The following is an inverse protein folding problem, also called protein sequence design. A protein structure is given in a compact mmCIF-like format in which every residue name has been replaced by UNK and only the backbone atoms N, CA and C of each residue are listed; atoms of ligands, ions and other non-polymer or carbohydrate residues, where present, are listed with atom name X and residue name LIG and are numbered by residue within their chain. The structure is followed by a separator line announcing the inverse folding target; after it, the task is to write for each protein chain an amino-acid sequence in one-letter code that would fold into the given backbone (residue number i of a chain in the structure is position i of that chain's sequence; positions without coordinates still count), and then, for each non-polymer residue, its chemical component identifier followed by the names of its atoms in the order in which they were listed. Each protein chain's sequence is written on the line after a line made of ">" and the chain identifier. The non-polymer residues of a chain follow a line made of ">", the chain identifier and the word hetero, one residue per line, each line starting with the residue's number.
data_IF_223097647674
#
_entry.id   IF_223097647674
#
_cell.length_a   1.000
_cell.length_b   1.000
_cell.length_c   1.000
_cell.angle_alpha   90.00
_cell.angle_beta   90.00
_cell.angle_gamma   90.00
#
_symmetry.space_group_name_H-M   'P 1'
#
loop_
_entity.id
_entity.type
_entity.pdbx_description
1 polymer ?
#
# COMPACT_ATOMS: atom_id res chain seq x y z
N UNK A 1 89.16 -63.66 -5.90
CA UNK A 1 89.39 -63.39 -4.94
C UNK A 1 89.83 -61.52 -5.12
N UNK A 2 88.90 -61.20 -3.85
CA UNK A 2 89.29 -59.53 -3.65
C UNK A 2 88.72 -58.28 -4.50
N UNK A 3 88.06 -57.49 -4.13
CA UNK A 3 87.72 -56.47 -4.93
C UNK A 3 88.60 -55.13 -4.39
N UNK A 4 88.21 -53.89 -4.55
CA UNK A 4 86.95 -53.31 -5.23
C UNK A 4 87.46 -52.28 -6.49
N UNK A 5 86.35 -51.77 -7.20
CA UNK A 5 86.42 -51.13 -8.30
C UNK A 5 85.58 -49.48 -7.88
N UNK A 6 86.28 -48.38 -7.96
CA UNK A 6 85.82 -47.10 -8.40
C UNK A 6 86.01 -46.87 -9.59
N UNK A 7 85.28 -46.76 -10.30
CA UNK A 7 86.01 -45.34 -11.40
C UNK A 7 84.60 -44.75 -12.33
N UNK A 8 85.03 -43.52 -12.39
CA UNK A 8 84.04 -42.66 -13.06
C UNK A 8 83.49 -43.06 -14.36
N UNK A 9 81.67 -42.96 -14.41
CA UNK A 9 81.27 -42.02 -16.03
C UNK A 9 80.35 -41.67 -15.92
N UNK A 10 80.14 -40.19 -16.95
CA UNK A 10 79.52 -39.36 -17.56
C UNK A 10 78.45 -39.90 -18.08
N UNK A 11 77.20 -38.86 -17.89
CA UNK A 11 75.92 -38.93 -19.03
C UNK A 11 74.97 -38.24 -18.19
N UNK A 12 74.02 -37.68 -18.53
CA UNK A 12 73.94 -37.05 -19.98
C UNK A 12 72.75 -36.10 -19.81
N UNK A 13 73.07 -34.63 -20.41
CA UNK A 13 71.78 -34.08 -20.13
C UNK A 13 70.57 -34.33 -21.06
N UNK A 14 69.47 -34.42 -20.48
CA UNK A 14 68.28 -34.14 -21.38
C UNK A 14 67.20 -32.86 -20.98
N UNK A 15 66.86 -32.09 -21.79
CA UNK A 15 65.79 -31.09 -21.21
C UNK A 15 63.89 -31.55 -21.51
N UNK A 16 63.61 -31.35 -20.48
CA UNK A 16 61.98 -32.16 -20.16
C UNK A 16 61.57 -30.13 -20.70
N UNK A 17 60.71 -30.31 -21.51
CA UNK A 17 60.01 -29.25 -21.74
C UNK A 17 58.58 -29.20 -20.53
N UNK A 18 58.62 -27.52 -19.81
CA UNK A 18 57.30 -27.40 -19.39
C UNK A 18 56.20 -27.10 -19.94
N UNK A 19 55.30 -27.74 -19.31
CA UNK A 19 53.78 -27.15 -19.74
C UNK A 19 53.18 -26.46 -19.02
N UNK A 20 52.45 -25.37 -18.80
CA UNK A 20 52.15 -24.49 -17.68
C UNK A 20 50.79 -25.62 -16.86
N UNK A 21 51.29 -25.39 -15.98
CA UNK A 21 50.38 -26.37 -14.67
C UNK A 21 48.94 -24.73 -14.65
N UNK A 22 48.05 -25.54 -14.91
CA UNK A 22 46.81 -25.04 -14.68
C UNK A 22 46.61 -24.62 -12.92
N UNK A 23 45.88 -23.14 -12.87
CA UNK A 23 45.86 -22.84 -11.82
C UNK A 23 44.12 -23.27 -10.67
N UNK A 24 44.15 -23.98 -9.27
CA UNK A 24 43.07 -23.96 -9.50
C UNK A 24 42.14 -23.44 -8.83
N UNK A 25 41.15 -23.59 -9.56
CA UNK A 25 39.93 -21.95 -9.87
C UNK A 25 39.58 -21.95 -8.45
N UNK A 26 39.48 -20.55 -7.98
CA UNK A 26 38.60 -20.77 -6.54
C UNK A 26 37.31 -20.58 -6.53
N UNK A 27 36.90 -21.45 -5.69
CA UNK A 27 35.69 -21.72 -5.49
C UNK A 27 34.87 -21.00 -5.19
N UNK A 28 33.81 -20.07 -5.80
CA UNK A 28 32.40 -19.40 -5.20
C UNK A 28 32.50 -19.59 -3.68
N UNK A 29 32.03 -18.49 -2.86
CA UNK A 29 32.19 -18.94 -1.82
C UNK A 29 30.50 -18.93 -2.04
N UNK A 30 30.06 -20.08 -1.07
CA UNK A 30 28.73 -20.64 -0.51
C UNK A 30 27.85 -19.86 -0.15
N UNK A 31 26.47 -19.21 -0.58
CA UNK A 31 25.87 -18.02 0.09
C UNK A 31 25.27 -18.82 2.01
N UNK A 32 25.74 -17.99 2.48
CA UNK A 32 25.25 -18.84 4.10
C UNK A 32 23.64 -19.01 4.11
N UNK A 33 23.73 -19.77 4.76
CA UNK A 33 21.95 -20.35 5.35
C UNK A 33 21.30 -18.76 5.60
N UNK A 34 20.25 -19.17 4.86
CA UNK A 34 18.97 -18.00 5.36
C UNK A 34 19.06 -17.96 6.29
N UNK A 35 19.40 -16.96 6.87
CA UNK A 35 18.83 -16.18 8.74
C UNK A 35 17.37 -16.06 8.42
N UNK A 36 16.75 -16.90 9.42
CA UNK A 36 15.45 -16.82 9.54
C UNK A 36 15.18 -15.15 10.29
N UNK A 37 14.85 -14.14 9.80
CA UNK A 37 14.51 -13.01 10.01
C UNK A 37 13.77 -13.15 11.26
N UNK A 38 14.14 -12.44 12.25
CA UNK A 38 12.75 -12.15 13.72
C UNK A 38 11.55 -11.66 12.74
N UNK A 39 10.33 -12.67 13.49
CA UNK A 39 9.28 -12.11 13.12
C UNK A 39 8.57 -10.51 13.09
N UNK A 40 8.77 -9.93 11.91
CA UNK A 40 8.05 -8.35 11.53
C UNK A 40 6.77 -8.09 12.80
N UNK A 41 6.98 -7.30 13.28
CA UNK A 41 6.22 -6.19 13.70
C UNK A 41 4.57 -6.38 12.52
N UNK A 42 4.82 -6.05 11.05
CA UNK A 42 4.14 -6.43 10.34
C UNK A 42 3.22 -7.91 10.24
N UNK A 43 4.01 -9.33 10.67
CA UNK A 43 3.15 -10.06 10.89
C UNK A 43 2.35 -10.54 11.92
N UNK A 44 1.12 -10.59 11.82
CA UNK A 44 0.49 -10.97 12.74
C UNK A 44 0.09 -12.84 12.46
N UNK A 45 0.91 -13.64 13.58
CA UNK A 45 0.94 -14.81 13.23
C UNK A 45 -0.40 -15.73 13.48
N UNK A 46 -0.66 -16.49 12.65
CA UNK A 46 -1.93 -17.77 13.12
C UNK A 46 -1.32 -18.54 13.54
N UNK A 47 -2.38 -19.32 14.29
CA UNK A 47 -2.41 -20.15 15.14
C UNK A 47 -1.56 -21.56 14.87
N UNK A 48 -1.05 -22.39 15.44
CA UNK A 48 -0.31 -23.67 14.08
C UNK A 48 -1.30 -24.51 14.31
N UNK A 49 -3.15 -24.31 14.65
CA UNK A 49 -3.82 -25.32 13.75
C UNK A 49 -3.94 -25.51 12.44
N UNK A 50 -4.92 -26.53 11.88
CA UNK A 50 -4.91 -26.33 10.80
C UNK A 50 -5.90 -24.99 10.10
N UNK A 51 -5.28 -23.78 9.06
CA UNK A 51 -6.10 -22.67 8.35
C UNK A 51 -7.65 -23.80 8.04
N UNK A 52 -8.16 -22.57 8.71
CA UNK A 52 -9.83 -23.10 8.07
C UNK A 52 -9.92 -23.40 6.99
N UNK A 53 -10.60 -23.77 6.44
CA UNK A 53 -11.03 -24.40 4.52
C UNK A 53 -11.59 -22.82 4.37
N UNK A 54 -12.51 -22.01 4.83
CA UNK A 54 -12.85 -20.48 4.72
C UNK A 54 -12.83 -19.82 5.73
N UNK A 55 -12.42 -18.42 5.20
CA UNK A 55 -12.41 -16.83 6.02
C UNK A 55 -13.57 -15.96 5.73
N UNK A 56 -14.19 -15.76 6.85
CA UNK A 56 -15.22 -14.54 6.84
C UNK A 56 -14.25 -13.57 6.97
N UNK A 57 -14.12 -12.38 5.93
CA UNK A 57 -13.71 -10.92 6.29
C UNK A 57 -14.36 -10.08 5.81
N UNK A 58 -14.66 -9.16 7.19
CA UNK A 58 -15.54 -7.81 7.05
C UNK A 58 -15.14 -6.92 6.58
N UNK A 59 -15.43 -6.01 5.81
CA UNK A 59 -14.61 -4.57 5.46
C UNK A 59 -15.61 -3.85 5.70
N UNK A 60 -15.19 -1.98 5.68
CA UNK A 60 -16.27 -0.95 5.37
C UNK A 60 -16.56 -0.70 4.02
N UNK A 61 -17.58 -0.72 3.74
CA UNK A 61 -18.18 -0.17 2.44
C UNK A 61 -18.44 -1.39 1.15
N UNK A 62 -19.43 -1.36 0.35
CA UNK A 62 -19.76 -2.01 -0.57
C UNK A 62 -18.10 -1.86 -1.71
N UNK A 63 -18.13 -3.64 -2.61
CA UNK A 63 -16.81 -3.38 -3.18
C UNK A 63 -17.68 -3.14 -4.91
N UNK A 64 -17.02 -1.93 -5.64
CA UNK A 64 -17.30 -2.52 -7.17
C UNK A 64 -16.62 -2.72 -7.96
N UNK A 65 -16.67 -4.10 -8.73
CA UNK A 65 -15.44 -4.26 -9.84
C UNK A 65 -15.09 -3.36 -10.87
N UNK A 66 -16.27 -2.45 -11.01
CA UNK A 66 -15.32 -1.56 -11.85
C UNK A 66 -14.27 -0.76 -11.68
N UNK A 67 -13.99 -0.64 -10.34
CA UNK A 67 -12.90 -0.07 -9.80
C UNK A 67 -11.18 -0.92 -9.90
N UNK A 68 -11.79 -2.30 -10.08
CA UNK A 68 -10.59 -3.33 -10.24
C UNK A 68 -9.63 -2.68 -11.63
N UNK A 69 -8.28 -2.87 -10.95
CA UNK A 69 -7.33 -3.42 -9.74
C UNK A 69 -7.39 -2.18 -8.93
N UNK A 70 -7.45 -0.37 -9.20
CA UNK A 70 -7.23 0.32 -8.19
C UNK A 70 -8.69 0.56 -7.54
N UNK A 71 -8.29 0.34 -5.90
CA UNK A 71 -9.49 0.95 -4.73
C UNK A 71 -9.59 2.28 -4.46
N UNK A 72 -10.61 2.55 -4.41
CA UNK A 72 -11.53 3.94 -4.36
C UNK A 72 -12.15 3.44 -2.82
N UNK A 73 -12.52 2.83 -2.24
CA UNK A 73 -12.63 2.59 -1.24
C UNK A 73 -11.82 1.60 0.45
N UNK A 74 -12.06 1.77 1.28
CA UNK A 74 -11.25 0.64 2.00
C UNK A 74 -11.57 -0.81 1.94
N UNK A 75 -12.69 -0.90 2.07
CA UNK A 75 -12.43 -2.49 1.40
C UNK A 75 -12.38 -2.99 0.21
N UNK A 76 -12.68 -2.21 -1.12
CA UNK A 76 -11.85 -2.34 -1.88
C UNK A 76 -10.05 -2.01 -1.69
N UNK A 77 -9.52 -1.29 -0.96
CA UNK A 77 -8.14 -1.87 -0.89
C UNK A 77 -7.56 -3.26 -0.23
N UNK A 78 -8.91 -3.94 1.10
CA UNK A 78 -8.47 -4.82 1.40
C UNK A 78 -8.63 -6.24 0.51
N UNK A 79 -9.81 -6.41 -0.47
CA UNK A 79 -9.80 -7.03 -1.42
C UNK A 79 -8.88 -6.85 -2.67
N UNK A 80 -9.07 -6.06 -3.23
CA UNK A 80 -8.43 -6.07 -4.37
C UNK A 80 -6.36 -6.54 -4.24
N UNK A 81 -6.52 -6.02 -2.98
CA UNK A 81 -4.90 -6.49 -1.99
C UNK A 81 -4.33 -7.87 -2.30
N UNK A 82 -5.67 -8.88 -2.19
CA UNK A 82 -5.57 -10.04 -2.40
C UNK A 82 -5.67 -10.74 -3.88
N UNK A 83 -6.02 -10.01 -4.65
CA UNK A 83 -6.41 -10.21 -6.06
C UNK A 83 -5.17 -9.79 -6.75
N UNK A 84 -4.74 -8.75 -7.10
CA UNK A 84 -3.60 -7.57 -7.86
C UNK A 84 -2.17 -7.90 -7.01
N UNK A 85 -1.48 -8.27 -7.42
CA UNK A 85 -0.30 -7.60 -7.08
C UNK A 85 0.34 -6.48 -7.87
N UNK A 86 1.63 -5.80 -7.44
CA UNK A 86 2.48 -4.69 -7.93
C UNK A 86 3.56 -5.78 -8.04
N UNK A 87 4.92 -5.07 -8.76
CA UNK A 87 6.15 -5.39 -9.25
C UNK A 87 7.08 -5.67 -7.48
N UNK A 88 6.70 -5.21 -6.80
CA UNK A 88 7.02 -4.71 -5.21
C UNK A 88 6.25 -4.64 -4.20
N UNK A 89 6.47 -5.23 -3.09
CA UNK A 89 5.62 -4.88 -1.93
C UNK A 89 6.55 -4.19 -0.62
N UNK A 90 5.82 -3.18 -0.17
CA UNK A 90 6.50 -2.69 1.30
C UNK A 90 5.78 -3.28 2.36
N UNK A 91 6.35 -3.75 3.46
CA UNK A 91 5.85 -4.20 4.55
C UNK A 91 5.32 -2.29 5.48
N UNK A 92 4.85 -2.77 6.52
CA UNK A 92 4.20 -2.02 7.47
C UNK A 92 4.95 -0.93 8.28
N UNK A 93 6.49 -1.27 7.92
CA UNK A 93 7.72 -0.98 8.25
C UNK A 93 8.21 -0.15 7.06
N UNK A 94 7.73 -0.23 6.21
CA UNK A 94 8.41 0.49 5.09
C UNK A 94 9.53 -0.29 4.23
N UNK A 95 9.84 -1.71 4.93
CA UNK A 95 10.73 -2.36 4.03
C UNK A 95 10.36 -3.36 2.50
N UNK A 96 11.17 -2.95 1.75
CA UNK A 96 10.80 -3.25 0.84
C UNK A 96 11.39 -5.30 0.03
N UNK A 97 9.85 -5.56 -0.51
CA UNK A 97 9.96 -7.19 -0.34
C UNK A 97 9.73 -7.30 -2.00
N UNK A 98 10.24 -8.77 -2.44
CA UNK A 98 9.56 -9.00 -3.61
C UNK A 98 8.05 -9.14 -3.34
N UNK A 99 7.94 -8.69 -4.94
CA UNK A 99 6.63 -9.71 -5.36
C UNK A 99 6.42 -10.26 -6.89
N UNK A 100 5.52 -9.83 -8.05
CA UNK A 100 5.96 -9.97 -9.15
C UNK A 100 7.37 -9.69 -9.39
N UNK A 101 8.31 -8.55 -8.82
CA UNK A 101 9.50 -8.87 -9.26
C UNK A 101 10.57 -9.89 -8.31
N UNK A 102 11.31 -10.47 -9.23
CA UNK A 102 12.38 -10.95 -7.98
C UNK A 102 13.81 -10.24 -7.94
N UNK A 103 13.94 -9.47 -8.80
CA UNK A 103 15.41 -8.60 -8.13
C UNK A 103 15.20 -7.26 -9.04
N UNK A 104 15.67 -6.13 -8.54
CA UNK A 104 15.62 -4.66 -9.05
C UNK A 104 17.17 -3.92 -8.64
N UNK A 105 17.34 -3.58 -9.53
CA UNK A 105 18.95 -2.78 -9.22
C UNK A 105 18.99 -1.31 -9.83
N UNK A 106 20.03 -0.50 -9.69
CA UNK A 106 20.14 0.83 -10.08
C UNK A 106 21.84 1.16 -10.12
N UNK A 107 21.91 1.50 -11.46
CA UNK A 107 23.28 1.96 -11.82
C UNK A 107 23.71 3.36 -11.28
N UNK A 108 23.00 4.32 -11.20
CA UNK A 108 22.61 5.94 -10.86
C UNK A 108 22.28 6.76 -9.89
N UNK A 109 22.25 5.59 -8.74
CA UNK A 109 22.29 6.03 -7.52
C UNK A 109 20.43 6.33 -7.17
N UNK A 110 19.44 5.29 -7.77
CA UNK A 110 18.27 5.10 -7.85
C UNK A 110 17.24 6.39 -8.68
N UNK A 111 17.98 7.06 -9.38
CA UNK A 111 17.04 7.53 -10.96
C UNK A 111 16.38 6.24 -11.86
N UNK A 112 17.57 5.31 -12.22
CA UNK A 112 16.86 3.88 -13.07
C UNK A 112 16.96 3.11 -12.03
N UNK A 113 15.88 2.31 -12.74
CA UNK A 113 15.79 1.10 -12.45
C UNK A 113 15.82 -0.35 -13.32
N UNK A 114 16.25 -1.34 -13.10
CA UNK A 114 16.21 -2.59 -13.85
C UNK A 114 15.38 -3.47 -12.87
N UNK A 115 14.36 -3.98 -13.61
CA UNK A 115 13.94 -5.18 -12.52
C UNK A 115 13.28 -6.17 -13.05
N UNK A 116 13.76 -7.32 -12.63
CA UNK A 116 13.09 -8.73 -13.35
C UNK A 116 12.22 -9.18 -12.87
N UNK A 117 11.56 -10.05 -13.48
CA UNK A 117 10.14 -10.39 -13.28
C UNK A 117 10.43 -11.96 -12.78
N UNK A 118 9.83 -12.44 -12.24
CA UNK A 118 10.19 -14.14 -11.63
C UNK A 118 9.61 -14.88 -12.52
N UNK A 119 9.96 -15.77 -13.26
CA UNK A 119 9.64 -16.32 -14.27
C UNK A 119 8.58 -17.50 -14.29
N UNK A 120 8.08 -17.33 -12.30
CA UNK A 120 7.31 -17.89 -12.22
C UNK A 120 5.71 -17.35 -11.91
N UNK A 121 5.74 -16.46 -12.13
CA UNK A 121 4.63 -15.13 -12.27
C UNK A 121 4.02 -15.17 -13.29
N UNK A 122 2.42 -15.89 -13.05
CA UNK A 122 1.68 -16.06 -13.95
C UNK A 122 0.31 -15.58 -13.72
N UNK A 123 -0.58 -15.06 -14.60
CA UNK A 123 -2.04 -14.41 -14.38
C UNK A 123 -2.80 -15.68 -13.55
N UNK A 124 -3.98 -15.36 -13.72
CA UNK A 124 -4.83 -16.25 -13.29
C UNK A 124 -5.47 -17.40 -14.56
N UNK A 125 -4.95 -16.99 -15.54
CA UNK A 125 -5.48 -17.85 -16.97
C UNK A 125 -4.23 -18.38 -17.17
N UNK A 126 -3.03 -18.32 -16.60
CA UNK A 126 -1.61 -19.40 -16.59
C UNK A 126 -0.88 -18.68 -17.81
N UNK A 127 -1.30 -17.42 -18.30
CA UNK A 127 -0.45 -16.56 -18.94
C UNK A 127 0.55 -16.43 -18.00
N UNK A 128 1.98 -16.63 -18.62
CA UNK A 128 3.25 -15.96 -18.46
C UNK A 128 2.86 -14.27 -17.62
N UNK A 129 3.76 -13.29 -16.79
CA UNK A 129 3.49 -11.93 -16.84
C UNK A 129 4.82 -11.82 -17.24
N UNK A 130 4.93 -11.01 -18.86
CA UNK A 130 5.82 -10.57 -19.22
C UNK A 130 6.44 -8.85 -18.54
N UNK A 131 7.14 -8.51 -18.83
CA UNK A 131 7.85 -6.89 -18.96
C UNK A 131 6.97 -5.95 -19.75
N UNK A 132 6.19 -6.28 -21.10
CA UNK A 132 5.37 -6.03 -21.87
C UNK A 132 4.03 -5.51 -21.44
N UNK A 133 3.59 -6.83 -20.75
CA UNK A 133 1.85 -6.79 -20.31
C UNK A 133 2.07 -6.31 -18.10
N UNK A 134 3.52 -5.73 -17.62
CA UNK A 134 3.57 -4.87 -16.68
C UNK A 134 3.65 -3.64 -17.05
N UNK A 135 4.03 -2.79 -18.20
CA UNK A 135 4.06 -1.70 -18.87
C UNK A 135 2.45 -1.42 -19.22
N UNK A 136 1.98 -2.19 -19.64
CA UNK A 136 0.62 -1.67 -20.20
C UNK A 136 -0.19 -2.10 -18.99
N UNK A 137 -0.03 -2.51 -18.26
CA UNK A 137 -1.36 -2.99 -17.32
C UNK A 137 -1.07 -1.64 -16.06
N UNK A 138 0.03 -0.56 -16.50
CA UNK A 138 0.48 0.54 -15.22
C UNK A 138 -0.15 1.47 -16.44
N UNK A 139 -0.25 1.65 -17.75
CA UNK A 139 -1.42 2.37 -18.35
C UNK A 139 -0.63 3.98 -18.02
N UNK A 140 -1.50 4.90 -17.56
CA UNK A 140 -1.16 6.13 -17.73
C UNK A 140 -0.60 6.73 -16.15
N UNK A 141 -0.82 5.69 -15.29
CA UNK A 141 -0.50 6.00 -14.08
C UNK A 141 1.46 5.85 -13.80
N UNK A 142 1.88 4.92 -14.57
CA UNK A 142 2.89 5.13 -14.40
C UNK A 142 3.62 6.39 -14.57
N UNK A 143 3.01 7.24 -15.24
CA UNK A 143 3.59 8.68 -15.74
C UNK A 143 3.84 9.40 -14.43
N UNK A 144 3.19 9.28 -13.49
CA UNK A 144 2.91 10.01 -12.17
C UNK A 144 4.49 9.78 -11.49
N UNK A 145 5.07 8.42 -11.43
CA UNK A 145 6.40 7.76 -11.39
C UNK A 145 7.79 7.60 -12.22
N UNK A 146 7.37 7.45 -13.13
CA UNK A 146 8.41 7.55 -14.12
C UNK A 146 8.52 8.50 -15.36
N UNK A 147 9.45 8.91 -15.59
CA UNK A 147 9.60 9.67 -17.16
C UNK A 147 9.99 8.36 -17.94
N UNK A 148 9.97 7.49 -18.24
CA UNK A 148 9.99 6.37 -18.99
C UNK A 148 9.82 5.27 -18.80
N UNK A 149 9.46 4.16 -19.49
CA UNK A 149 9.73 2.62 -18.98
C UNK A 149 9.92 2.18 -20.21
N UNK A 150 10.61 0.86 -20.71
CA UNK A 150 11.11 0.05 -21.50
C UNK A 150 11.09 -1.52 -21.03
N UNK A 151 10.41 -2.29 -22.00
CA UNK A 151 10.99 -3.68 -21.69
C UNK A 151 12.00 -3.74 -22.70
N UNK A 152 13.34 -3.94 -21.63
CA UNK A 152 14.38 -4.14 -22.40
C UNK A 152 14.49 -6.07 -22.69
N UNK A 153 13.54 -6.86 -22.04
CA UNK A 153 13.66 -8.31 -22.32
C UNK A 153 12.21 -8.92 -22.09
N UNK A 154 12.07 -10.21 -22.19
CA UNK A 154 10.68 -10.65 -21.82
C UNK A 154 10.70 -10.29 -20.37
N UNK A 155 11.24 -10.76 -19.41
CA UNK A 155 11.07 -10.61 -17.96
C UNK A 155 12.19 -9.59 -17.59
N UNK A 156 12.52 -8.39 -18.22
CA UNK A 156 12.74 -7.23 -17.84
C UNK A 156 12.74 -6.16 -18.16
N UNK A 157 12.33 -5.06 -16.98
CA UNK A 157 12.00 -3.46 -17.51
C UNK A 157 13.02 -2.85 -17.13
N UNK A 158 13.12 -1.47 -17.63
CA UNK A 158 13.83 -0.14 -16.97
C UNK A 158 13.14 0.63 -17.21
N UNK A 159 12.74 1.18 -15.52
CA UNK A 159 12.23 2.59 -15.71
C UNK A 159 13.12 3.67 -15.34
N UNK A 160 13.10 4.58 -15.61
CA UNK A 160 13.57 6.05 -15.49
C UNK A 160 12.84 7.09 -14.50
N UNK A 161 12.99 6.99 -13.61
CA UNK A 161 12.13 7.56 -12.42
C UNK A 161 12.20 9.23 -12.13
N UNK A 162 11.21 9.67 -12.27
CA UNK A 162 11.12 11.33 -11.58
C UNK A 162 11.59 11.87 -11.08
N UNK A 163 11.81 11.28 -9.88
CA UNK A 163 12.92 11.62 -8.60
C UNK A 163 13.68 10.51 -8.02
N UNK A 164 14.40 10.87 -7.76
CA UNK A 164 16.10 9.44 -7.36
C UNK A 164 15.57 8.98 -6.40
N UNK A 165 15.09 7.50 -6.01
CA UNK A 165 14.89 6.78 -5.08
C UNK A 165 15.77 6.11 -4.62
N UNK A 166 16.98 6.38 -3.98
CA UNK A 166 18.55 5.50 -3.45
C UNK A 166 17.90 4.23 -2.92
N UNK A 167 16.99 3.91 -1.68
CA UNK A 167 16.59 3.14 -1.05
C UNK A 167 16.08 1.76 -1.73
N UNK A 168 15.72 2.29 -3.37
CA UNK A 168 14.55 1.68 -4.29
C UNK A 168 13.41 2.03 -4.48
N UNK A 169 13.05 1.51 -5.60
CA UNK A 169 12.01 2.20 -5.96
C UNK A 169 10.40 1.55 -5.39
N UNK A 170 10.33 2.36 -4.34
CA UNK A 170 9.43 2.09 -3.80
C UNK A 170 8.09 2.39 -4.23
N UNK A 171 7.73 3.52 -4.70
CA UNK A 171 6.38 4.26 -5.82
C UNK A 171 5.84 2.37 -6.46
N UNK A 172 6.90 1.53 -6.90
CA UNK A 172 6.51 0.22 -7.98
C UNK A 172 5.48 -0.63 -6.64
N UNK A 173 5.37 -0.15 -5.25
CA UNK A 173 4.18 -1.47 -4.37
C UNK A 173 3.00 -0.67 -4.28
N UNK A 174 3.19 0.94 -4.59
CA UNK A 174 1.42 1.62 -4.60
C UNK A 174 0.88 0.58 -5.70
N UNK A 175 -0.60 0.48 -4.80
CA UNK A 175 -1.77 0.01 -5.61
C UNK A 175 -2.18 0.45 -7.15
N UNK A 176 -1.97 1.70 -7.40
CA UNK A 176 -2.31 1.98 -8.20
C UNK A 176 -1.23 1.50 -9.69
N UNK A 177 -0.13 0.60 -9.28
CA UNK A 177 0.60 -0.12 -10.03
C UNK A 177 0.29 -1.25 -10.37
N UNK A 178 -0.49 -2.11 -9.72
CA UNK A 178 -1.03 -3.49 -9.67
C UNK A 178 -1.38 -3.84 -11.32
N UNK A 179 -0.63 -5.21 -11.28
CA UNK A 179 -0.55 -5.67 -12.46
C UNK A 179 -1.76 -6.67 -13.22
N UNK A 180 -2.19 -6.26 -13.75
CA UNK A 180 -4.41 -6.65 -14.22
C UNK A 180 -4.05 -6.81 -15.82
N UNK A 181 -5.03 -7.68 -16.29
CA UNK A 181 -5.65 -7.71 -17.90
C UNK A 181 -6.87 -7.65 -17.71
N UNK A 182 -7.18 -6.68 -18.51
CA UNK A 182 -8.72 -6.40 -18.34
C UNK A 182 -9.43 -7.50 -20.14
N UNK A 183 -10.28 -8.25 -19.83
CA UNK A 183 -10.88 -8.98 -20.73
C UNK A 183 -12.84 -8.56 -21.15
N UNK A 184 -12.33 -8.33 -22.53
CA UNK A 184 -14.03 -7.75 -22.67
C UNK A 184 -14.89 -8.72 -21.88
N UNK A 185 -16.42 -8.09 -21.23
CA UNK A 185 -17.23 -9.10 -21.09
C UNK A 185 -16.75 -9.67 -19.69
N UNK A 186 -15.65 -9.29 -19.21
CA UNK A 186 -15.39 -10.06 -17.59
C UNK A 186 -15.44 -8.98 -16.75
N UNK A 187 -16.51 -9.03 -15.65
CA UNK A 187 -15.96 -8.05 -15.04
C UNK A 187 -15.28 -7.58 -14.10
N UNK A 188 -14.66 -8.51 -13.59
CA UNK A 188 -13.49 -8.33 -13.25
C UNK A 188 -11.89 -8.52 -14.10
N UNK A 189 -10.72 -7.91 -13.76
CA UNK A 189 -9.61 -7.79 -14.90
C UNK A 189 -9.21 -9.35 -13.94
N UNK A 190 -8.59 -10.11 -14.85
CA UNK A 190 -7.55 -11.34 -14.76
C UNK A 190 -6.11 -10.73 -13.73
N UNK A 191 -6.17 -10.81 -12.65
CA UNK A 191 -4.87 -10.23 -11.88
C UNK A 191 -3.79 -11.51 -11.47
N UNK A 192 -3.13 -11.26 -10.91
CA UNK A 192 -1.55 -12.32 -10.58
C UNK A 192 -1.92 -12.98 -9.30
N UNK A 193 -2.77 -12.34 -8.10
CA UNK A 193 -2.43 -12.36 -6.87
C UNK A 193 -3.09 -13.93 -6.43
N UNK A 194 -2.64 -14.64 -5.01
CA UNK A 194 -3.23 -15.59 -4.78
C UNK A 194 -4.92 -16.25 -4.74
N UNK A 195 -5.67 -15.02 -4.45
CA UNK A 195 -6.84 -15.10 -4.66
C UNK A 195 -7.66 -14.62 -6.05
N UNK A 196 -8.56 -15.16 -6.29
CA UNK A 196 -9.46 -14.66 -7.97
C UNK A 196 -10.80 -14.45 -6.97
N UNK A 197 -11.68 -13.93 -7.90
CA UNK A 197 -12.83 -13.79 -7.31
C UNK A 197 -14.05 -14.46 -8.67
N UNK A 198 -14.79 -15.10 -8.46
CA UNK A 198 -16.33 -15.39 -9.14
C UNK A 198 -17.22 -15.46 -8.16
N UNK A 199 -18.49 -14.32 -8.92
CA UNK A 199 -19.79 -13.81 -8.55
C UNK A 199 -19.75 -12.31 -8.76
N UNK A 200 -21.34 -11.90 -8.09
CA UNK A 200 -21.80 -10.53 -8.04
C UNK A 200 -21.50 -9.72 -6.40
N UNK A 201 -21.68 -8.51 -6.40
CA UNK A 201 -21.02 -7.70 -5.79
C UNK A 201 -21.56 -7.83 -4.46
N UNK A 202 -22.55 -8.59 -3.67
CA UNK A 202 -23.14 -8.47 -2.50
C UNK A 202 -22.11 -9.43 -1.48
N UNK A 203 -22.06 -10.91 -2.11
CA UNK A 203 -21.53 -11.69 -1.31
C UNK A 203 -20.49 -12.61 -2.46
N UNK A 204 -19.60 -11.53 -2.20
CA UNK A 204 -17.78 -12.13 -2.81
C UNK A 204 -17.21 -13.40 -2.74
N UNK A 205 -17.12 -14.50 -3.16
CA UNK A 205 -16.27 -15.41 -3.05
C UNK A 205 -14.86 -15.07 -3.56
N UNK A 206 -13.53 -15.23 -2.66
CA UNK A 206 -12.47 -15.38 -3.62
C UNK A 206 -11.94 -16.72 -2.90
N UNK A 207 -11.78 -17.14 -4.04
CA UNK A 207 -10.96 -18.83 -4.26
C UNK A 207 -9.06 -18.44 -4.39
N UNK A 208 -8.45 -19.38 -3.85
CA UNK A 208 -7.30 -19.44 -3.79
C UNK A 208 -6.88 -19.84 -5.69
N UNK A 209 -5.84 -19.21 -5.69
CA UNK A 209 -5.11 -19.58 -7.26
C UNK A 209 -3.97 -20.55 -7.00
N UNK A 210 -4.38 -21.77 -8.02
CA UNK A 210 -3.64 -22.91 -7.54
C UNK A 210 -3.79 -23.67 -6.50
N UNK A 211 -3.78 -25.03 -6.58
CA UNK A 211 -3.68 -25.84 -5.57
C UNK A 211 -3.39 -25.37 -4.42
N UNK A 212 -2.41 -24.38 -3.73
CA UNK A 212 -2.18 -23.85 -2.28
C UNK A 212 -3.09 -24.00 -1.58
N UNK A 213 -3.11 -24.32 -0.32
CA UNK A 213 -3.47 -24.79 1.17
C UNK A 213 -4.00 -23.86 2.14
N UNK A 214 -4.62 -23.16 1.19
CA UNK A 214 -5.64 -21.21 1.71
C UNK A 214 -7.18 -21.27 1.38
N UNK A 215 -7.45 -20.46 2.27
CA UNK A 215 -8.92 -21.03 2.89
C UNK A 215 -9.60 -20.14 2.00
N UNK A 216 -10.80 -20.60 1.29
CA UNK A 216 -11.70 -20.03 0.25
C UNK A 216 -12.04 -18.47 1.58
N UNK A 217 -12.38 -17.15 1.06
CA UNK A 217 -12.54 -16.06 1.39
C UNK A 217 -14.00 -15.50 1.17
N UNK A 218 -14.19 -15.13 2.10
CA UNK A 218 -16.15 -14.67 2.07
C UNK A 218 -16.04 -13.60 2.73
N UNK A 219 -16.05 -12.40 1.27
CA UNK A 219 -16.47 -11.46 1.70
C UNK A 219 -17.64 -10.89 2.12
N UNK A 220 -17.79 -9.75 3.27
CA UNK A 220 -18.81 -9.66 3.66
C UNK A 220 -18.80 -7.86 4.20
N UNK A 221 -19.86 -7.01 3.14
CA UNK A 221 -19.60 -5.48 3.59
C UNK A 221 -19.77 -5.39 5.14
N UNK A 222 -19.04 -4.35 5.74
CA UNK A 222 -19.41 -4.04 7.79
C UNK A 222 -20.59 -3.02 7.52
N UNK A 223 -21.53 -2.85 7.24
CA UNK A 223 -23.10 -2.22 7.56
C UNK A 223 -23.51 -2.02 8.55
N UNK A 224 -24.55 -1.66 9.50
CA UNK A 224 -24.85 -1.80 10.34
C UNK A 224 -24.19 -1.62 11.47
N UNK A 225 -24.63 -2.60 12.65
CA UNK A 225 -24.08 -2.45 13.31
C UNK A 225 -22.70 -3.84 13.76
N UNK A 226 -21.35 -3.71 14.16
CA UNK A 226 -20.34 -4.23 13.39
C UNK A 226 -20.51 -5.42 14.55
N UNK A 227 -21.13 -5.08 15.43
CA UNK A 227 -21.35 -6.41 16.84
C UNK A 227 -21.94 -7.52 16.12
N UNK A 228 -22.69 -7.09 15.67
CA UNK A 228 -23.78 -8.24 14.74
C UNK A 228 -22.46 -8.99 14.03
N UNK A 229 -21.48 -8.19 13.50
CA UNK A 229 -20.67 -9.48 12.62
C UNK A 229 -19.88 -10.33 13.58
N UNK A 230 -19.29 -9.72 14.30
CA UNK A 230 -18.67 -10.70 15.77
C UNK A 230 -19.42 -11.88 16.32
N UNK A 231 -20.81 -11.11 16.30
CA UNK A 231 -21.54 -12.62 16.49
C UNK A 231 -21.76 -13.53 15.71
N UNK A 232 -21.90 -12.99 14.08
CA UNK A 232 -22.31 -14.07 13.26
C UNK A 232 -21.16 -14.51 13.05
N UNK A 233 -19.89 -14.59 13.97
CA UNK A 233 -18.70 -15.97 13.75
C UNK A 233 -17.79 -15.36 12.45
N UNK A 234 -17.55 -13.97 12.27
CA UNK A 234 -16.76 -13.45 11.31
C UNK A 234 -15.18 -13.74 11.76
N UNK A 235 -14.07 -13.65 10.75
CA UNK A 235 -12.88 -14.08 11.40
C UNK A 235 -12.10 -12.92 11.25
N UNK A 236 -12.05 -12.01 10.30
CA UNK A 236 -11.39 -10.98 10.31
C UNK A 236 -12.35 -9.86 10.31
N UNK A 237 -12.23 -8.65 10.80
CA UNK A 237 -12.66 -7.45 10.93
C UNK A 237 -12.29 -6.54 10.72
N UNK A 238 -11.96 -5.28 9.97
CA UNK A 238 -11.40 -3.87 9.68
C UNK A 238 -11.87 -2.91 10.37
N UNK A 239 -11.39 -2.36 11.17
CA UNK A 239 -12.77 -1.77 11.72
C UNK A 239 -12.31 -0.21 12.47
N UNK A 240 -12.44 1.28 12.17
CA UNK A 240 -12.62 2.06 13.14
C UNK A 240 -14.07 2.27 14.05
N UNK A 241 -14.70 1.70 14.65
CA UNK A 241 -16.02 1.69 15.31
C UNK A 241 -15.49 1.25 16.52
N UNK A 242 -15.62 2.35 17.31
CA UNK A 242 -15.02 2.24 19.37
C UNK A 242 -15.79 1.16 19.71
N UNK A 243 -17.44 0.64 19.70
CA UNK A 243 -18.28 -0.42 19.94
C UNK A 243 -17.91 -1.58 19.42
N UNK A 244 -17.45 -1.78 18.18
CA UNK A 244 -17.40 -3.18 17.91
C UNK A 244 -15.82 -3.16 18.29
N UNK A 245 -14.94 -2.56 18.52
CA UNK A 245 -13.40 -2.78 19.48
C UNK A 245 -13.70 -3.18 20.62
N UNK A 246 -14.85 -2.34 21.40
CA UNK A 246 -14.81 -2.73 22.88
C UNK A 246 -15.27 -4.19 23.09
N UNK A 247 -16.18 -4.52 22.32
CA UNK A 247 -17.10 -5.50 22.13
C UNK A 247 -16.25 -6.80 22.21
N UNK A 248 -15.19 -6.54 21.08
CA UNK A 248 -14.18 -7.71 20.47
C UNK A 248 -13.33 -7.83 21.50
N UNK A 249 -12.97 -7.00 22.63
CA UNK A 249 -12.07 -7.02 23.77
C UNK A 249 -12.75 -8.09 24.65
N UNK A 250 -13.75 -7.57 25.23
CA UNK A 250 -14.47 -8.70 25.85
C UNK A 250 -14.64 -10.31 25.74
N UNK A 251 -14.64 -10.22 24.22
CA UNK A 251 -14.27 -11.80 23.82
C UNK A 251 -13.29 -12.21 23.90
N UNK A 252 -12.77 -13.62 24.41
CA UNK A 252 -11.92 -14.54 24.31
C UNK A 252 -11.24 -15.54 23.29
N UNK A 253 -12.57 -15.28 21.99
CA UNK A 253 -11.78 -15.67 20.74
C UNK A 253 -11.82 -14.60 19.92
N UNK A 254 -11.46 -13.43 20.07
CA UNK A 254 -11.00 -12.40 19.24
C UNK A 254 -10.09 -11.96 20.00
N UNK A 255 -8.80 -11.30 18.72
CA UNK A 255 -7.33 -10.66 18.94
C UNK A 255 -7.43 -9.40 18.30
N UNK A 256 -7.59 -7.67 18.56
CA UNK A 256 -7.73 -6.92 18.90
C UNK A 256 -5.98 -6.19 17.91
N UNK A 257 -5.72 -6.27 16.79
CA UNK A 257 -4.39 -5.51 16.52
C UNK A 257 -4.74 -4.14 16.05
N UNK A 258 -4.08 -3.12 16.71
CA UNK A 258 -3.76 -1.92 15.93
C UNK A 258 -2.97 -2.06 14.36
N UNK A 259 -3.54 -1.43 13.66
CA UNK A 259 -3.05 -0.61 12.45
C UNK A 259 -1.84 0.09 12.39
N UNK A 260 -1.06 0.80 11.85
CA UNK A 260 -0.40 1.76 11.10
C UNK A 260 -1.29 2.88 10.99
N UNK A 261 -0.84 3.96 11.34
CA UNK A 261 -1.44 4.96 11.48
C UNK A 261 -2.16 5.49 9.99
N UNK A 262 -2.84 5.77 8.84
CA UNK A 262 -2.84 5.20 7.64
C UNK A 262 -3.14 6.18 7.17
N UNK A 263 -4.19 7.61 7.64
CA UNK A 263 -4.75 8.77 7.83
C UNK A 263 -4.46 9.66 8.23
N UNK A 264 -4.40 11.05 7.63
CA UNK A 264 -4.16 12.31 8.60
C UNK A 264 -5.52 13.12 8.01
N UNK A 265 -6.57 13.61 8.86
CA UNK A 265 -6.99 14.57 8.69
C UNK A 265 -6.64 16.09 8.85
N UNK A 266 -6.84 16.85 7.59
CA UNK A 266 -6.46 18.02 7.52
C UNK A 266 -7.41 19.25 7.11
N UNK A 267 -7.30 20.48 7.58
CA UNK A 267 -8.10 21.60 7.21
C UNK A 267 -7.46 22.26 6.30
N UNK A 268 -8.00 22.44 5.02
CA UNK A 268 -7.82 23.23 3.92
C UNK A 268 -8.14 24.84 4.28
N UNK A 269 -7.83 25.81 4.14
CA UNK A 269 -8.24 27.23 4.30
C UNK A 269 -7.55 28.42 3.63
N UNK A 270 -8.13 28.77 3.32
CA UNK A 270 -7.06 30.24 2.20
C UNK A 270 -6.23 30.61 2.75
N UNK A 271 -5.88 30.95 4.31
CA UNK A 271 -4.82 31.24 4.57
C UNK A 271 -4.56 30.10 5.42
N UNK A 272 -3.70 29.78 6.35
CA UNK A 272 -2.83 28.81 6.87
C UNK A 272 -3.69 29.24 8.46
N UNK A 273 -4.18 28.14 9.44
CA UNK A 273 -4.94 28.42 10.51
C UNK A 273 -4.50 27.99 11.38
N UNK A 274 -3.97 28.31 12.46
CA UNK A 274 -2.98 27.90 13.53
C UNK A 274 -3.56 26.88 14.23
N UNK A 275 -3.71 25.58 14.29
CA UNK A 275 -4.34 24.91 15.43
C UNK A 275 -3.29 24.53 17.02
N UNK A 276 -3.40 24.97 17.27
CA UNK A 276 -2.32 24.57 18.54
C UNK A 276 -2.38 23.25 19.45
N UNK A 277 -1.71 22.76 20.41
CA UNK A 277 -1.28 21.51 20.50
C UNK A 277 -2.43 21.10 21.81
N UNK A 278 -3.29 22.20 22.43
CA UNK A 278 -4.35 21.49 23.51
C UNK A 278 -5.74 21.72 22.61
N UNK A 279 -5.80 22.13 21.16
CA UNK A 279 -7.16 22.25 20.94
C UNK A 279 -7.33 20.51 19.75
N UNK A 280 -5.68 20.37 19.40
CA UNK A 280 -5.76 19.27 18.89
C UNK A 280 -5.75 17.49 19.57
N UNK A 281 -5.18 17.63 20.71
CA UNK A 281 -5.84 16.79 22.21
C UNK A 281 -6.69 16.73 22.27
N UNK A 282 -7.56 17.80 22.52
CA UNK A 282 -9.07 17.77 22.72
C UNK A 282 -9.83 17.27 21.58
N UNK A 283 -9.53 18.07 20.03
CA UNK A 283 -10.50 17.14 18.86
C UNK A 283 -9.81 15.41 19.10
N UNK A 284 -8.87 15.21 19.42
CA UNK A 284 -8.63 13.99 18.89
C UNK A 284 -9.34 13.22 20.39
N UNK A 285 -9.40 13.21 21.61
CA UNK A 285 -10.05 12.68 22.66
C UNK A 285 -11.25 13.18 23.08
N UNK A 286 -11.82 14.06 23.02
CA UNK A 286 -12.92 14.44 22.84
C UNK A 286 -14.28 14.48 21.77
N UNK A 287 -13.72 14.70 20.39
CA UNK A 287 -14.88 14.79 19.41
C UNK A 287 -14.94 14.09 18.54
N UNK A 288 -13.46 13.45 18.13
CA UNK A 288 -13.76 11.79 17.30
C UNK A 288 -14.03 10.84 17.99
N UNK A 289 -14.66 9.61 17.30
CA UNK A 289 -15.53 8.69 17.70
C UNK A 289 -14.26 7.22 17.71
N UNK A 290 -13.10 7.55 17.17
CA UNK A 290 -12.25 7.07 16.34
C UNK A 290 -11.01 6.92 17.03
N UNK A 291 -9.60 5.94 16.83
CA UNK A 291 -8.66 6.07 17.73
C UNK A 291 -7.55 7.08 16.88
N UNK A 292 -7.34 8.21 17.95
CA UNK A 292 -6.73 9.37 17.18
C UNK A 292 -5.76 10.28 17.98
N UNK A 293 -4.93 10.23 17.02
CA UNK A 293 -4.05 11.79 18.02
C UNK A 293 -3.41 12.44 16.87
N UNK A 294 -3.16 13.79 17.77
CA UNK A 294 -2.72 14.88 16.98
C UNK A 294 -1.58 14.39 16.04
N UNK A 295 -1.70 15.12 14.80
CA UNK A 295 -1.08 14.79 13.19
C UNK A 295 0.73 15.36 13.71
N UNK A 296 1.23 14.55 13.36
CA UNK A 296 2.71 14.02 13.71
C UNK A 296 3.50 14.01 12.57
N UNK A 297 4.38 15.03 12.04
CA UNK A 297 5.60 15.24 10.79
C UNK A 297 6.19 13.97 10.98
N UNK A 298 6.70 13.07 9.42
CA UNK A 298 6.52 14.21 8.59
C UNK A 298 5.42 14.50 7.98
N UNK A 299 5.13 14.92 6.94
CA UNK A 299 3.79 15.06 5.78
C UNK A 299 4.60 15.25 4.68
N UNK A 300 4.03 14.08 3.58
CA UNK A 300 4.80 13.98 2.70
C UNK A 300 4.42 15.40 1.87
N UNK A 301 3.17 15.71 1.71
CA UNK A 301 2.76 17.05 1.09
C UNK A 301 3.39 18.61 1.21
N UNK A 302 4.95 18.53 2.08
CA UNK A 302 5.29 19.50 2.63
C UNK A 302 6.50 19.61 1.21
N UNK A 303 7.02 18.34 0.63
CA UNK A 303 7.89 18.38 -0.09
C UNK A 303 7.25 17.89 -1.23
N UNK A 304 5.97 18.22 -1.72
CA UNK A 304 5.52 18.01 -3.09
C UNK A 304 5.07 18.93 -4.32
N UNK A 305 6.06 19.17 -5.18
CA UNK A 305 5.78 20.28 -6.34
C UNK A 305 4.65 19.64 -7.02
N UNK A 306 3.33 18.80 -6.31
CA UNK A 306 2.10 18.45 -7.36
C UNK A 306 1.96 19.49 -8.18
N UNK A 307 2.26 19.36 -9.82
CA UNK A 307 1.47 20.75 -10.14
C UNK A 307 -0.10 21.36 -10.17
N UNK A 308 0.79 22.55 -9.53
CA UNK A 308 -0.89 23.63 -9.62
C UNK A 308 -0.94 23.43 -10.53
N UNK A 309 -2.32 22.80 -10.96
CA UNK A 309 -3.03 23.55 -12.74
C UNK A 309 -3.07 24.89 -12.90
N UNK A 310 -3.05 25.58 -13.77
CA UNK A 310 -2.91 26.62 -14.48
C UNK A 310 -4.16 27.62 -13.55
N UNK A 311 -3.66 28.40 -13.13
CA UNK A 311 -4.66 29.71 -12.40
C UNK A 311 -5.62 30.05 -13.08
N UNK A 312 -7.24 29.60 -12.39
CA UNK A 312 -8.41 29.21 -13.40
C UNK A 312 -8.81 31.07 -13.45
N UNK A 313 -9.18 30.99 -15.46
CA UNK A 313 -9.93 31.97 -15.66
C UNK A 313 -10.80 32.36 -14.81
N UNK A 314 -11.00 34.05 -14.55
CA UNK A 314 -11.42 34.77 -13.72
C UNK A 314 -13.02 34.70 -13.75
N UNK A 315 -13.21 33.28 -13.09
CA UNK A 315 -15.20 33.12 -13.05
C UNK A 315 -15.38 33.60 -11.65
N UNK A 316 -16.33 34.29 -11.88
CA UNK A 316 -17.36 35.12 -10.88
C UNK A 316 -17.52 34.40 -9.64
N UNK A 317 -16.87 35.11 -8.81
CA UNK A 317 -16.65 34.55 -7.06
C UNK A 317 -17.96 34.66 -6.68
N UNK A 318 -19.12 33.62 -6.50
CA UNK A 318 -20.15 33.79 -6.21
C UNK A 318 -19.98 33.70 -4.83
N UNK A 319 -20.09 34.65 -3.86
CA UNK A 319 -19.83 34.90 -2.25
C UNK A 319 -21.44 33.84 -1.66
N UNK A 320 -21.02 32.69 -1.97
CA UNK A 320 -21.55 32.38 -1.15
C UNK A 320 -21.36 31.42 0.24
N UNK A 321 -21.98 32.03 1.54
CA UNK A 321 -21.46 32.14 3.25
C UNK A 321 -20.22 30.90 3.22
N UNK A 322 -19.33 31.53 4.18
CA UNK A 322 -18.32 30.73 4.58
C UNK A 322 -18.61 29.22 5.08
N UNK A 323 -18.34 28.13 4.76
CA UNK A 323 -18.84 27.05 5.14
C UNK A 323 -17.25 26.50 5.48
N UNK A 324 -17.56 25.46 6.24
CA UNK A 324 -16.16 24.14 6.83
C UNK A 324 -17.15 23.04 5.99
N UNK A 325 -17.03 22.46 4.71
CA UNK A 325 -17.19 21.66 3.50
C UNK A 325 -16.28 20.60 3.96
N UNK A 326 -16.88 19.09 4.23
CA UNK A 326 -16.32 17.73 4.27
C UNK A 326 -17.25 16.90 3.41
N UNK A 327 -16.65 15.59 3.10
CA UNK A 327 -17.38 14.64 2.46
C UNK A 327 -18.87 14.05 3.44
N UNK A 328 -19.48 13.91 2.41
CA UNK A 328 -20.41 13.37 2.97
C UNK A 328 -20.54 12.24 3.40
N UNK A 329 -20.51 11.38 4.51
CA UNK A 329 -20.63 10.12 5.64
C UNK A 329 -19.52 9.81 5.85
N UNK A 330 -18.14 10.45 5.61
CA UNK A 330 -16.85 10.90 7.23
C UNK A 330 -17.40 11.40 8.07
N UNK A 331 -17.98 10.60 9.04
CA UNK A 331 -18.07 10.86 9.94
C UNK A 331 -17.05 11.68 11.05
N UNK A 332 -16.05 11.64 10.96
CA UNK A 332 -14.44 11.96 11.51
C UNK A 332 -14.14 13.57 10.91
N UNK A 333 -14.78 13.77 9.44
CA UNK A 333 -14.65 15.40 8.92
C UNK A 333 -15.76 15.82 9.54
N UNK A 334 -17.32 15.21 9.68
CA UNK A 334 -17.95 15.64 9.96
C UNK A 334 -17.62 16.36 11.46
N UNK A 335 -17.48 15.52 12.68
CA UNK A 335 -17.21 15.90 13.98
C UNK A 335 -16.27 16.79 14.47
N UNK A 336 -15.13 17.13 13.39
CA UNK A 336 -14.03 18.07 12.55
C UNK A 336 -14.39 19.52 12.93
N UNK A 337 -15.45 19.42 11.44
CA UNK A 337 -15.86 20.82 10.85
C UNK A 337 -16.85 21.02 12.06
N UNK A 338 -17.83 20.35 12.84
CA UNK A 338 -18.93 20.94 13.97
C UNK A 338 -17.70 21.56 14.77
N UNK A 339 -17.36 20.75 15.45
CA UNK A 339 -16.25 21.45 16.45
C UNK A 339 -15.35 22.85 16.08
N UNK A 340 -14.85 22.97 14.67
CA UNK A 340 -14.12 23.86 14.54
C UNK A 340 -14.92 25.20 14.17
N UNK A 341 -16.12 24.88 13.59
CA UNK A 341 -17.36 25.85 13.73
C UNK A 341 -17.76 26.85 15.12
N UNK A 342 -18.06 25.72 16.14
CA UNK A 342 -17.88 26.00 17.15
C UNK A 342 -16.94 26.88 17.75
N UNK A 343 -15.35 26.23 17.47
CA UNK A 343 -14.39 27.03 18.06
C UNK A 343 -14.15 28.54 17.36
N UNK A 344 -14.60 29.04 16.05
CA UNK A 344 -14.46 30.01 15.71
C UNK A 344 -13.16 30.38 15.26
N UNK A 345 -12.20 29.61 14.48
CA UNK A 345 -10.67 29.71 14.85
C UNK A 345 -10.67 31.45 14.32
N UNK A 346 -11.12 31.53 13.40
CA UNK A 346 -10.85 33.12 12.80
C UNK A 346 -11.99 34.01 12.94
N UNK A 347 -12.98 33.99 14.19
CA UNK A 347 -13.62 34.70 14.38
C UNK A 347 -15.11 35.15 13.66
N UNK A 348 -14.63 34.17 12.15
CA UNK A 348 -15.96 34.64 11.65
C UNK A 348 -17.46 33.11 11.74
N UNK A 349 -18.21 33.48 11.56
CA UNK A 349 -19.54 32.72 11.59
C UNK A 349 -19.51 31.57 10.52
N UNK A 350 -19.19 30.32 10.54
CA UNK A 350 -19.00 29.30 9.25
C UNK A 350 -20.13 28.22 10.02
N UNK A 351 -20.05 27.20 8.58
CA UNK A 351 -21.25 26.66 8.75
C UNK A 351 -20.68 25.12 8.51
N UNK A 352 -21.09 23.70 9.16
CA UNK A 352 -20.26 22.41 8.46
C UNK A 352 -21.70 22.09 7.23
N UNK A 353 -20.58 22.28 6.09
CA UNK A 353 -21.84 20.95 5.41
C UNK A 353 -21.27 20.03 4.69
N UNK A 354 -21.72 18.93 4.59
CA UNK A 354 -21.20 18.40 4.10
C UNK A 354 -21.61 18.17 2.49
N UNK A 355 -20.79 17.24 1.79
CA UNK A 355 -21.07 16.98 -0.31
C UNK A 355 -20.90 15.72 -0.55
N UNK A 356 -21.08 15.63 -1.54
CA UNK A 356 -21.17 14.49 -2.07
C UNK A 356 -19.63 13.90 -2.51
N UNK A 357 -18.72 13.16 -2.86
CA UNK A 357 -17.71 13.17 -2.88
C UNK A 357 -17.39 13.63 -4.16
N UNK A 358 -17.81 13.70 -5.36
CA UNK A 358 -17.82 13.80 -6.51
C UNK A 358 -17.97 15.36 -6.78
N UNK A 359 -19.05 16.25 -5.57
CA UNK A 359 -19.07 17.60 -5.52
C UNK A 359 -17.80 18.36 -5.04
N UNK A 360 -16.71 17.68 -4.20
CA UNK A 360 -15.93 18.28 -3.57
C UNK A 360 -14.90 18.95 -4.21
N UNK A 361 -14.13 17.85 -5.31
CA UNK A 361 -13.82 18.25 -6.74
C UNK A 361 -13.54 20.10 -7.22
N UNK A 362 -14.99 19.77 -7.44
CA UNK A 362 -15.54 20.97 -7.91
C UNK A 362 -15.86 22.46 -6.90
N UNK A 363 -15.98 22.27 -5.70
CA UNK A 363 -15.98 23.28 -4.60
C UNK A 363 -14.62 23.58 -4.35
N UNK A 364 -13.09 22.51 -4.50
CA UNK A 364 -12.45 22.89 -4.01
C UNK A 364 -11.15 23.90 -5.03
N UNK A 365 -12.00 23.58 -6.59
CA UNK A 365 -11.31 24.15 -7.26
C UNK A 365 -12.15 25.78 -7.51
N UNK A 366 -13.17 25.99 -6.52
CA UNK A 366 -13.99 27.41 -6.86
C UNK A 366 -13.08 28.60 -6.35
N UNK A 367 -12.30 27.97 -5.61
CA UNK A 367 -11.35 28.70 -4.60
C UNK A 367 -11.72 29.80 -3.85
N UNK A 368 -13.45 29.65 -3.64
CA UNK A 368 -14.13 30.45 -2.40
C UNK A 368 -13.40 30.96 -1.09
N UNK A 369 -13.72 31.32 0.29
CA UNK A 369 -14.03 31.25 1.13
C UNK A 369 -14.17 29.87 2.19
N UNK A 370 -15.03 29.10 1.28
CA UNK A 370 -14.88 28.02 2.34
C UNK A 370 -13.72 27.54 2.53
N UNK A 371 -14.02 26.68 3.67
CA UNK A 371 -12.35 25.79 4.65
C UNK A 371 -13.17 24.16 4.23
N UNK A 372 -12.12 23.76 3.79
CA UNK A 372 -12.49 21.67 3.50
C UNK A 372 -11.92 21.27 5.21
N UNK A 373 -12.47 20.13 5.75
CA UNK A 373 -11.50 19.12 6.25
C UNK A 373 -12.19 18.22 5.33
N UNK A 374 -10.83 17.64 4.93
CA UNK A 374 -10.73 16.54 4.15
C UNK A 374 -9.12 15.03 5.00
N UNK A 375 -9.65 14.05 4.39
CA UNK A 375 -8.69 12.91 4.86
C UNK A 375 -7.60 12.53 4.03
N UNK A 376 -6.48 12.51 3.82
CA UNK A 376 -5.04 12.16 3.40
C UNK A 376 -4.86 10.94 3.88
N UNK A 377 -3.93 10.14 2.73
CA UNK A 377 -3.30 9.03 3.27
C UNK A 377 -1.86 9.58 4.30
N UNK A 378 -1.97 8.90 5.18
CA UNK A 378 -0.17 9.71 5.87
C UNK A 378 0.80 9.01 5.23
N UNK A 379 0.72 7.67 4.32
CA UNK A 379 2.07 7.92 3.46
C UNK A 379 1.67 7.68 2.05
N UNK A 380 2.46 8.16 1.36
CA UNK A 380 2.05 8.57 -0.25
C UNK A 380 3.40 8.01 -0.76
N UNK A 381 3.06 6.85 -1.66
CA UNK A 381 4.48 6.45 -2.53
C UNK A 381 4.75 7.28 -3.83
N UNK A 382 3.42 7.85 -3.88
CA UNK A 382 2.90 8.83 -5.06
C UNK A 382 2.71 10.08 -4.45
N UNK A 383 3.01 10.98 -3.84
CA UNK A 383 2.61 12.49 -3.39
C UNK A 383 1.64 13.34 -4.63
N UNK A 384 1.38 12.85 -5.90
CA UNK A 384 0.63 13.93 -6.37
C UNK A 384 -0.46 12.59 -6.78
N UNK A 385 -0.52 11.20 -7.48
CA UNK A 385 -1.96 10.61 -7.05
C UNK A 385 -2.54 10.79 -5.58
N UNK A 386 -1.75 10.69 -4.53
CA UNK A 386 -2.22 10.63 -3.40
C UNK A 386 -2.66 12.39 -3.10
N UNK A 387 -2.40 12.88 -3.84
CA UNK A 387 -2.98 14.52 -3.14
C UNK A 387 -4.32 14.82 -3.87
N UNK A 388 -5.47 14.31 -3.78
CA UNK A 388 -6.94 14.33 -4.15
C UNK A 388 -7.13 15.61 -4.48
N UNK A 389 -7.04 16.72 -3.20
CA UNK A 389 -6.57 18.27 -3.50
C UNK A 389 -5.42 18.73 -4.36
N UNK A 390 -5.20 18.12 -5.11
CA UNK A 390 -4.24 18.89 -6.82
C UNK A 390 -4.21 20.58 -6.98
N UNK A 391 -5.64 20.53 -6.81
CA UNK A 391 -6.16 22.16 -6.82
C UNK A 391 -6.11 23.65 -5.79
N UNK A 392 -5.46 23.14 -4.60
CA UNK A 392 -5.97 23.64 -3.69
C UNK A 392 -4.27 24.11 -3.61
N UNK A 393 -4.17 25.84 -3.65
CA UNK A 393 -3.11 26.73 -3.32
C UNK A 393 -2.82 27.22 -2.10
N UNK A 394 -4.21 27.02 -1.17
CA UNK A 394 -4.33 27.79 0.30
C UNK A 394 -3.54 27.17 1.35
N UNK A 395 -3.64 27.32 2.48
CA UNK A 395 -3.13 26.72 3.58
C UNK A 395 -3.62 25.09 4.07
N UNK A 396 -2.69 24.36 4.30
CA UNK A 396 -2.94 23.18 4.85
C UNK A 396 -2.80 22.95 5.78
N UNK A 397 -3.32 23.05 7.42
CA UNK A 397 -3.21 22.30 8.76
C UNK A 397 -3.42 21.26 8.83
N UNK A 398 -2.34 20.30 9.77
CA UNK A 398 -2.46 18.91 9.86
C UNK A 398 -3.51 19.23 11.07
N UNK A 399 -4.46 18.52 11.16
CA UNK A 399 -5.52 18.16 12.78
C UNK A 399 -5.12 16.58 13.19
N UNK A 400 -5.42 15.71 12.65
CA UNK A 400 -5.51 14.69 13.30
C UNK A 400 -4.90 13.38 12.34
N UNK A 401 -4.07 12.72 13.06
CA UNK A 401 -3.98 11.02 12.52
C UNK A 401 -4.76 10.28 13.35
N UNK A 402 -5.01 9.46 12.52
CA UNK A 402 -6.09 8.12 12.75
C UNK A 402 -5.89 6.92 12.57
N UNK A 403 -6.11 5.77 13.10
CA UNK A 403 -6.07 4.36 12.52
C UNK A 403 -6.90 3.59 12.76
N UNK A 404 -7.02 2.68 11.95
CA UNK A 404 -8.31 1.96 11.86
C UNK A 404 -7.58 0.31 13.36
N UNK A 405 -8.06 -0.63 13.15
CA UNK A 405 -8.07 -1.52 14.02
C UNK A 405 -8.74 -3.25 13.57
N UNK A 406 -7.75 -4.14 13.57
CA UNK A 406 -8.02 -5.37 13.03
C UNK A 406 -8.55 -6.63 13.70
N UNK A 407 -9.77 -6.65 14.37
CA UNK A 407 -10.08 -7.38 14.37
C UNK A 407 -10.30 -9.25 14.07
N UNK A 408 -9.17 -10.24 15.29
CA UNK A 408 -8.74 -11.10 13.54
C UNK A 408 -9.20 -12.31 15.60
N UNK A 409 -9.99 -13.07 14.22
CA UNK A 409 -10.47 -14.44 15.40
C UNK A 409 -9.29 -15.57 15.74
N UNK A 410 -9.02 -16.11 17.06
CA UNK A 410 -8.16 -16.52 17.85
C UNK A 410 -8.13 -17.62 16.92
N UNK A 411 -6.98 -18.44 16.57
CA UNK A 411 -7.02 -19.73 15.45
C UNK A 411 -7.25 -19.40 14.14
N UNK A 412 -7.19 -17.94 13.76
CA UNK A 412 -7.17 -17.43 12.43
C UNK A 412 -5.65 -17.99 11.34
N UNK A 413 -6.23 -17.40 10.33
CA UNK A 413 -4.78 -17.20 9.27
C UNK A 413 -3.94 -16.25 9.44
N UNK A 414 -2.41 -16.82 8.70
CA UNK A 414 -1.58 -15.76 8.84
C UNK A 414 -1.73 -14.49 8.02
N UNK A 415 -1.66 -13.36 8.55
CA UNK A 415 -1.70 -11.89 8.26
C UNK A 415 -0.40 -11.52 8.09
N UNK A 416 0.03 -10.68 7.17
CA UNK A 416 0.72 -9.33 6.92
C UNK A 416 0.15 -8.05 6.29
N UNK A 417 1.02 -7.03 6.99
CA UNK A 417 0.39 -5.63 7.27
C UNK A 417 1.08 -4.64 6.44
N UNK A 418 0.85 -4.47 4.90
CA UNK A 418 1.73 -3.78 4.42
C UNK A 418 1.32 -1.91 4.73
N UNK A 419 2.55 -1.14 4.09
CA UNK A 419 2.99 0.19 4.50
C UNK A 419 1.43 0.88 4.37
N UNK A 420 0.29 0.52 3.77
CA UNK A 420 -0.87 1.49 3.80
C UNK A 420 -1.62 0.96 5.00
N UNK A 421 -1.24 0.47 6.07
CA UNK A 421 -2.20 -0.51 6.92
C UNK A 421 -3.28 -1.42 6.41
N UNK A 422 -3.23 -1.98 5.16
CA UNK A 422 -3.71 -3.06 4.77
C UNK A 422 -3.55 -4.46 4.99
N UNK A 423 -4.18 -5.41 5.23
CA UNK A 423 -3.64 -6.81 5.74
C UNK A 423 -3.88 -7.16 4.17
N UNK A 424 -2.76 -8.37 4.45
CA UNK A 424 -2.78 -9.54 3.20
C UNK A 424 -3.12 -10.68 3.72
N UNK A 425 -3.86 -11.67 3.21
CA UNK A 425 -3.99 -13.29 4.11
C UNK A 425 -2.69 -13.96 3.16
N UNK A 426 -2.17 -14.61 3.86
CA UNK A 426 -0.99 -15.57 4.07
C UNK A 426 -1.17 -16.71 3.22
#
# INVERSE_FOLDING_TARGET
>A
MTAPRCALLVALVTAAACAPRATPGRAAPVPPPLSIAPPSACDVPGDAGAAPDTLSVAVPGAVDPAHAPVPVTGGERVLFRQLYETLLRLDCEGRLHPALAAAWSTPDGGWTWTLTIADSTRFWDGVPVGARDVIAAWGTAISAVAESTAAIGEHMLMLRLRRPAPEGPLALADPALAVAKRVPGIAWPIGTGAYWVSGATADLTAAPVGGARRPVLRWRPAGGDQRDLLDAGVDLLVTDDPGAVAYAATRADFSSVPLPWDRTYVLLAPVPVRAPAPILEDLARHVVRVEARPASPPFWWQDSTCGAGPPPGTASIVRSGSAIVFVQGDAVARDLADRLVALSLDAQPRRAVGVLPEALGGRLAARGDDWFVVSVPRTALDACAAWSPGLWGGGITPLLDVRRRMLVRRGGARLSIDWDAVPRIR
#
